data_IF_174977896170
#
_entry.id   IF_174977896170
#
_cell.length_a   1.000
_cell.length_b   1.000
_cell.length_c   1.000
_cell.angle_alpha   90.00
_cell.angle_beta   90.00
_cell.angle_gamma   90.00
#
_symmetry.space_group_name_H-M   'P 1'
#
loop_
_entity.id
_entity.type
_entity.pdbx_description
1 polymer ?
#
# COMPACT_ATOMS: atom_id res chain seq x y z
N UNK A 1 -29.18 -29.46 25.01
CA UNK A 1 -29.90 -28.26 24.31
C UNK A 1 -30.08 -28.45 23.40
N UNK A 2 -31.44 -28.45 22.93
CA UNK A 2 -31.87 -28.70 21.63
C UNK A 2 -31.50 -27.23 20.59
N UNK A 3 -30.73 -27.70 19.82
CA UNK A 3 -30.65 -26.78 18.76
C UNK A 3 -31.56 -26.05 18.08
N UNK A 4 -32.78 -26.76 18.06
CA UNK A 4 -33.89 -26.45 17.23
C UNK A 4 -35.10 -25.24 17.59
N UNK A 5 -34.68 -24.80 18.64
CA UNK A 5 -34.92 -23.42 19.01
C UNK A 5 -34.68 -23.00 19.85
N UNK A 6 -33.10 -22.09 19.16
CA UNK A 6 -32.62 -21.15 18.91
C UNK A 6 -33.04 -19.76 17.72
N UNK A 7 -34.21 -19.56 17.87
CA UNK A 7 -34.24 -18.60 17.29
C UNK A 7 -33.45 -17.30 17.02
N UNK A 8 -32.44 -17.28 16.20
CA UNK A 8 -31.35 -16.49 15.71
C UNK A 8 -32.41 -14.97 15.44
N UNK A 9 -32.30 -13.95 16.12
CA UNK A 9 -33.30 -12.84 15.85
C UNK A 9 -31.81 -11.86 14.97
N UNK A 10 -31.94 -12.08 13.39
CA UNK A 10 -31.06 -11.68 12.62
C UNK A 10 -31.30 -9.50 12.70
N UNK A 11 -32.22 -8.98 13.33
CA UNK A 11 -32.48 -7.72 13.67
C UNK A 11 -32.01 -7.19 14.66
N UNK A 12 -31.29 -7.96 16.18
CA UNK A 12 -31.10 -7.28 17.10
C UNK A 12 -29.49 -7.23 16.99
N UNK A 13 -29.16 -5.44 17.08
CA UNK A 13 -28.08 -5.16 17.03
C UNK A 13 -27.21 -5.64 18.27
N UNK A 14 -26.02 -5.65 18.44
CA UNK A 14 -25.40 -6.42 19.65
C UNK A 14 -25.91 -5.97 20.47
N UNK A 15 -25.74 -4.80 21.13
CA UNK A 15 -26.16 -3.66 22.12
C UNK A 15 -25.72 -3.60 23.23
N UNK A 16 -23.97 -3.22 23.42
CA UNK A 16 -23.05 -3.70 24.35
C UNK A 16 -22.60 -4.75 24.67
N UNK A 17 -22.47 -5.72 23.46
CA UNK A 17 -21.78 -6.81 23.54
C UNK A 17 -20.18 -6.52 22.78
N UNK A 18 -19.44 -7.60 24.36
CA UNK A 18 -17.76 -7.08 23.75
C UNK A 18 -17.23 -7.54 22.99
N UNK A 19 -16.73 -7.25 21.66
CA UNK A 19 -16.26 -7.71 20.63
C UNK A 19 -14.71 -7.74 20.81
N UNK A 20 -13.93 -9.51 20.90
CA UNK A 20 -12.22 -9.19 20.82
C UNK A 20 -11.97 -9.06 19.31
N UNK A 21 -11.65 -7.55 18.96
CA UNK A 21 -11.51 -7.08 17.62
C UNK A 21 -9.78 -7.31 17.43
N UNK A 22 -9.27 -8.03 16.33
CA UNK A 22 -7.95 -8.21 15.81
C UNK A 22 -7.74 -7.41 14.45
N UNK A 23 -7.16 -6.53 14.57
CA UNK A 23 -6.15 -5.97 12.95
C UNK A 23 -4.80 -6.26 12.95
N UNK A 24 -4.24 -6.40 11.60
CA UNK A 24 -3.36 -6.63 11.31
C UNK A 24 -2.13 -5.87 11.40
N UNK A 25 -1.55 -5.58 12.21
CA UNK A 25 -0.29 -4.90 11.82
C UNK A 25 0.73 -5.32 11.38
N UNK A 26 1.47 -4.65 9.57
CA UNK A 26 2.17 -4.93 9.14
C UNK A 26 3.20 -4.31 9.88
N UNK A 27 4.18 -4.57 10.92
CA UNK A 27 5.42 -3.80 11.19
C UNK A 27 6.40 -4.50 10.19
N UNK A 28 7.27 -3.15 10.13
CA UNK A 28 8.70 -3.42 9.66
C UNK A 28 9.31 -4.03 10.20
N UNK A 29 10.20 -5.45 10.47
CA UNK A 29 11.07 -6.09 11.87
C UNK A 29 12.42 -5.06 11.68
N UNK A 30 12.59 -4.00 12.29
CA UNK A 30 13.55 -2.88 12.50
C UNK A 30 13.18 -1.89 13.02
N UNK A 31 13.75 -1.19 14.21
CA UNK A 31 13.64 -0.35 14.87
C UNK A 31 14.16 1.03 13.54
N UNK A 32 13.34 2.31 13.12
CA UNK A 32 14.00 3.34 12.64
C UNK A 32 13.65 4.66 13.32
N UNK A 33 14.32 5.17 12.99
CA UNK A 33 14.65 6.43 13.98
C UNK A 33 13.66 8.12 12.92
N UNK A 34 13.23 8.40 14.05
CA UNK A 34 12.18 9.48 14.35
C UNK A 34 12.24 10.37 13.48
N UNK A 35 13.10 10.41 12.11
CA UNK A 35 13.22 11.87 11.72
C UNK A 35 12.51 11.61 10.05
N UNK A 36 11.65 10.54 9.81
CA UNK A 36 10.96 10.52 8.76
C UNK A 36 10.11 10.40 8.34
N UNK A 37 9.17 11.49 8.07
CA UNK A 37 7.44 11.33 7.73
C UNK A 37 7.73 10.79 6.19
N UNK A 38 8.15 9.87 6.18
CA UNK A 38 7.67 8.69 4.92
C UNK A 38 6.53 8.34 5.58
N UNK A 39 5.04 8.63 5.05
CA UNK A 39 3.87 7.61 5.67
C UNK A 39 3.97 6.24 4.65
N UNK A 40 4.77 5.21 5.35
CA UNK A 40 5.07 3.91 4.84
C UNK A 40 3.29 3.68 4.44
N UNK A 41 2.86 3.35 3.16
CA UNK A 41 1.11 2.72 2.41
C UNK A 41 1.15 1.84 3.23
N UNK A 42 1.60 0.96 4.31
CA UNK A 42 1.23 -0.50 5.03
C UNK A 42 0.72 0.78 6.49
N UNK A 43 1.31 1.59 6.67
CA UNK A 43 0.52 2.36 8.00
C UNK A 43 -1.13 3.41 7.87
N UNK A 44 -0.90 3.63 6.52
CA UNK A 44 -2.39 3.57 5.74
C UNK A 44 -3.04 2.74 5.78
N UNK A 45 -2.54 1.43 4.84
CA UNK A 45 -3.46 0.52 5.06
C UNK A 45 -4.46 -0.22 6.77
N UNK A 46 -3.16 -0.37 7.82
CA UNK A 46 -3.51 -0.49 9.00
C UNK A 46 -4.70 0.81 9.36
N UNK A 47 -4.58 1.54 9.34
CA UNK A 47 -5.34 3.02 9.90
C UNK A 47 -6.95 3.07 8.71
N UNK A 48 -6.71 2.42 7.84
CA UNK A 48 -8.18 2.23 7.03
C UNK A 48 -8.74 0.93 7.84
N UNK A 49 -7.70 -0.32 7.84
CA UNK A 49 -9.06 -1.61 8.56
C UNK A 49 -9.12 -1.15 9.76
N UNK A 50 -8.26 -0.44 10.86
CA UNK A 50 -9.14 -0.11 12.05
C UNK A 50 -10.05 1.00 11.87
N UNK A 51 -9.95 1.94 11.15
CA UNK A 51 -11.32 2.69 10.98
C UNK A 51 -12.58 1.85 10.40
N UNK A 52 -12.28 0.74 9.55
CA UNK A 52 -13.25 -0.03 9.17
C UNK A 52 -13.78 -1.07 10.47
N UNK A 53 -13.46 -1.42 10.65
CA UNK A 53 -13.36 -2.06 12.23
C UNK A 53 -14.52 -1.15 12.89
N UNK A 54 -13.62 0.12 13.25
CA UNK A 54 -14.65 0.91 14.64
C UNK A 54 -15.79 1.71 13.51
N UNK A 55 -15.92 1.50 12.68
CA UNK A 55 -17.18 1.94 12.24
C UNK A 55 -18.08 0.72 11.67
N UNK A 56 -17.87 -0.42 11.85
CA UNK A 56 -18.82 -1.72 12.09
C UNK A 56 -19.07 -2.09 13.12
N UNK A 57 -18.47 -1.30 14.24
CA UNK A 57 -18.80 -1.65 15.82
C UNK A 57 -19.86 -0.97 15.89
N UNK A 58 -19.67 0.46 15.57
CA UNK A 58 -20.32 1.57 16.01
C UNK A 58 -21.57 1.29 15.47
N UNK A 59 -21.65 0.63 14.28
CA UNK A 59 -22.97 0.33 13.66
C UNK A 59 -23.60 -0.74 14.03
N UNK A 60 -23.12 -1.84 14.98
CA UNK A 60 -23.52 -2.60 15.96
C UNK A 60 -23.73 -2.61 17.21
N UNK A 61 -23.82 -1.13 17.52
CA UNK A 61 -23.45 -0.40 19.23
C UNK A 61 -22.63 -1.44 19.85
N UNK A 62 -21.99 -2.38 19.12
CA UNK A 62 -21.17 -2.93 20.71
C UNK A 62 -19.97 -2.29 21.02
N UNK A 63 -19.37 -3.00 22.02
CA UNK A 63 -17.91 -2.49 22.73
C UNK A 63 -17.06 -3.00 21.82
N UNK A 64 -15.43 -2.67 21.91
CA UNK A 64 -14.81 -3.38 21.01
C UNK A 64 -13.50 -3.01 21.87
N UNK A 65 -12.35 -4.20 21.98
CA UNK A 65 -11.11 -4.10 22.07
C UNK A 65 -9.87 -4.53 20.99
N UNK A 66 -9.31 -3.78 20.65
CA UNK A 66 -8.45 -3.44 19.85
C UNK A 66 -7.13 -3.88 20.31
N UNK A 67 -6.70 -5.34 19.12
CA UNK A 67 -5.42 -5.87 19.37
C UNK A 67 -4.70 -5.82 18.36
N UNK A 68 -3.55 -5.29 17.96
CA UNK A 68 -2.19 -5.31 16.95
C UNK A 68 -1.69 -6.90 17.05
N UNK A 69 -1.77 -8.13 15.52
CA UNK A 69 -1.50 -8.81 15.96
C UNK A 69 -0.70 -9.64 14.48
N UNK A 70 0.44 -9.96 14.03
CA UNK A 70 0.66 -10.31 13.08
C UNK A 70 0.05 -11.55 12.45
N UNK A 71 -0.51 -11.55 10.85
CA UNK A 71 -1.56 -12.02 10.21
C UNK A 71 -1.48 -13.68 10.56
N UNK A 72 -0.82 -14.10 9.88
CA UNK A 72 -0.25 -15.73 11.08
C UNK A 72 -1.34 -16.28 12.37
N UNK A 73 -0.66 -14.68 13.28
CA UNK A 73 -1.15 -14.73 14.67
C UNK A 73 -2.73 -14.67 14.79
N UNK A 74 -3.30 -13.87 14.28
CA UNK A 74 -4.58 -13.45 13.99
C UNK A 74 -5.33 -14.75 13.48
N UNK A 75 -4.92 -15.85 12.43
CA UNK A 75 -5.67 -16.92 11.72
C UNK A 75 -6.03 -17.63 13.00
N UNK A 76 -4.79 -17.96 13.88
CA UNK A 76 -4.62 -19.06 14.92
C UNK A 76 -5.61 -18.60 16.38
N UNK A 77 -5.92 -17.15 16.53
CA UNK A 77 -6.80 -16.93 17.35
C UNK A 77 -7.97 -16.78 17.21
N UNK A 78 -8.53 -16.74 16.16
CA UNK A 78 -9.60 -17.14 15.71
C UNK A 78 -10.38 -18.40 15.72
N UNK A 79 -9.70 -19.49 15.18
CA UNK A 79 -9.88 -20.79 15.58
C UNK A 79 -9.80 -21.13 16.35
N UNK A 80 -9.18 -20.80 17.47
CA UNK A 80 -9.17 -20.89 18.94
C UNK A 80 -9.73 -20.34 19.76
N UNK A 81 -10.66 -19.81 19.06
CA UNK A 81 -11.84 -19.14 19.73
C UNK A 81 -11.42 -17.94 20.85
N UNK A 82 -9.94 -17.26 20.43
CA UNK A 82 -9.77 -16.11 21.39
C UNK A 82 -9.71 -14.89 20.91
N UNK A 83 -10.33 -14.83 19.99
CA UNK A 83 -10.88 -13.34 18.66
C UNK A 83 -11.77 -13.66 18.54
N UNK A 84 -12.50 -12.88 18.22
CA UNK A 84 -14.35 -12.84 17.54
C UNK A 84 -14.33 -12.62 16.57
N UNK A 85 -13.28 -11.45 15.81
CA UNK A 85 -13.41 -10.26 14.32
C UNK A 85 -11.48 -10.24 14.02
N UNK A 86 -11.93 -10.05 12.79
CA UNK A 86 -10.34 -10.13 12.45
C UNK A 86 -10.61 -9.18 11.26
N UNK A 87 -10.14 -7.43 11.08
CA UNK A 87 -10.11 -7.41 9.55
C UNK A 87 -8.79 -7.03 9.26
N UNK A 88 -8.63 -7.52 7.89
CA UNK A 88 -7.19 -7.20 7.12
C UNK A 88 -7.20 -6.90 6.03
N UNK A 89 -6.49 -6.15 5.48
CA UNK A 89 -6.48 -5.98 3.99
C UNK A 89 -5.52 -7.66 3.62
N UNK A 90 -5.52 -8.27 4.02
CA UNK A 90 -5.15 -9.24 3.66
C UNK A 90 -5.85 -10.42 2.38
N UNK A 91 -5.41 -10.94 1.29
CA UNK A 91 -5.82 -11.54 0.45
C UNK A 91 -6.56 -12.92 0.92
N UNK A 92 -7.97 -13.20 0.77
CA UNK A 92 -8.93 -13.72 1.18
C UNK A 92 -8.29 -15.33 1.39
N UNK A 93 -7.94 -15.50 0.24
CA UNK A 93 -7.34 -17.20 -0.05
C UNK A 93 -6.25 -17.48 0.58
N UNK A 94 -5.48 -16.60 1.89
CA UNK A 94 -4.63 -16.87 2.65
C UNK A 94 -4.93 -18.18 3.83
N UNK A 95 -6.23 -17.46 4.35
CA UNK A 95 -6.91 -18.31 5.43
C UNK A 95 -8.59 -19.20 5.29
N UNK A 96 -7.88 -20.26 3.71
CA UNK A 96 -9.85 -20.69 3.73
C UNK A 96 -10.33 -21.18 4.64
N UNK A 97 -9.92 -21.57 5.66
CA UNK A 97 -10.34 -22.22 7.21
C UNK A 97 -11.56 -21.19 7.84
N UNK A 98 -11.25 -19.71 7.40
CA UNK A 98 -11.77 -18.45 8.12
C UNK A 98 -13.22 -17.87 7.23
N UNK A 99 -14.35 -18.20 7.75
CA UNK A 99 -15.69 -17.63 6.85
C UNK A 99 -15.09 -16.00 7.19
N UNK A 100 -15.27 -15.60 6.08
CA UNK A 100 -14.74 -14.25 5.64
C UNK A 100 -15.94 -13.13 4.79
N UNK A 101 -16.52 -12.49 5.17
CA UNK A 101 -16.86 -11.44 4.67
C UNK A 101 -17.09 -10.99 3.41
N UNK A 102 -17.93 -10.32 2.65
CA UNK A 102 -17.28 -9.63 1.02
C UNK A 102 -16.25 -9.10 0.95
N UNK A 103 -15.38 -9.30 0.26
CA UNK A 103 -14.46 -8.36 0.19
C UNK A 103 -14.51 -6.58 -0.12
N UNK A 104 -14.24 -6.03 1.27
CA UNK A 104 -13.90 -4.37 1.44
C UNK A 104 -13.39 -4.04 0.85
N UNK A 105 -11.99 -4.39 -0.50
CA UNK A 105 -10.93 -4.11 -0.81
C UNK A 105 -10.91 -5.29 -2.21
N UNK A 106 -11.34 -4.48 -3.45
CA UNK A 106 -10.82 -5.06 -4.58
C UNK A 106 -9.38 -5.02 -5.34
N UNK A 107 -8.48 -5.48 -4.78
CA UNK A 107 -7.21 -5.17 -5.53
C UNK A 107 -6.63 -6.01 -6.62
N UNK A 108 -5.57 -5.36 -7.55
CA UNK A 108 -5.30 -6.20 -8.65
C UNK A 108 -3.05 -6.02 -8.10
N UNK A 109 -2.91 -7.27 -8.27
CA UNK A 109 -1.33 -7.04 -8.02
C UNK A 109 -0.98 -6.94 -9.76
N UNK A 110 -0.22 -5.31 -9.73
CA UNK A 110 0.19 -4.83 -10.50
C UNK A 110 2.20 -4.88 -9.81
N UNK A 111 2.76 -5.55 -11.23
CA UNK A 111 4.59 -4.95 -11.26
C UNK A 111 4.53 -4.20 -12.07
N UNK A 112 4.63 -2.70 -10.70
CA UNK A 112 5.41 -1.42 -11.26
C UNK A 112 7.09 -1.89 -11.21
N UNK A 113 7.59 -2.19 -12.37
CA UNK A 113 9.16 -2.01 -13.06
C UNK A 113 9.24 -0.25 -12.63
N UNK A 114 10.15 -0.06 -11.67
CA UNK A 114 10.46 1.17 -11.70
C UNK A 114 10.78 1.88 -12.70
N UNK A 115 10.27 3.07 -13.36
CA UNK A 115 10.63 3.76 -14.81
C UNK A 115 12.06 4.43 -14.82
N UNK A 116 13.23 3.29 -15.22
CA UNK A 116 14.77 4.07 -14.79
C UNK A 116 14.63 5.19 -15.92
N UNK A 117 13.71 5.49 -16.88
CA UNK A 117 13.99 6.56 -18.04
C UNK A 117 13.33 7.62 -18.25
N UNK A 118 13.36 8.55 -16.46
CA UNK A 118 13.65 9.97 -16.49
C UNK A 118 14.90 10.44 -16.25
N UNK A 119 14.67 10.30 -18.05
CA UNK A 119 16.20 11.19 -18.60
C UNK A 119 16.19 12.73 -18.75
N UNK A 120 16.96 13.64 -17.58
CA UNK A 120 16.60 14.90 -17.55
C UNK A 120 16.58 15.41 -18.78
N UNK A 121 15.74 16.92 -18.57
CA UNK A 121 16.01 17.41 -19.51
C UNK A 121 17.36 17.86 -20.65
N UNK A 122 18.03 17.69 -19.43
CA UNK A 122 19.59 18.33 -20.56
C UNK A 122 20.22 16.75 -21.45
N UNK A 123 19.47 15.41 -20.64
CA UNK A 123 19.88 14.39 -21.55
C UNK A 123 19.03 14.45 -22.87
N UNK A 124 17.94 14.72 -22.65
CA UNK A 124 17.15 14.83 -24.21
C UNK A 124 17.25 15.44 -24.76
N UNK A 125 17.97 16.92 -24.26
CA UNK A 125 18.65 18.00 -25.58
C UNK A 125 19.87 17.53 -26.13
N UNK A 126 20.93 16.78 -25.20
CA UNK A 126 22.21 15.70 -25.67
C UNK A 126 21.39 14.96 -26.58
N UNK A 127 20.63 14.15 -26.58
CA UNK A 127 20.07 13.09 -27.24
C UNK A 127 19.84 13.83 -28.73
N UNK A 128 18.90 14.99 -29.01
CA UNK A 128 18.29 15.67 -30.21
C UNK A 128 20.10 15.95 -31.00
N UNK A 129 21.24 15.32 -30.80
CA UNK A 129 22.02 15.30 -31.42
C UNK A 129 22.98 13.95 -31.77
N UNK A 130 23.34 13.46 -33.17
CA UNK A 130 24.70 12.63 -32.34
C UNK A 130 26.20 12.85 -32.32
N UNK A 131 26.46 12.22 -32.07
CA UNK A 131 27.78 12.54 -31.18
C UNK A 131 28.57 13.08 -32.74
N UNK A 132 28.23 12.91 -33.89
CA UNK A 132 29.26 12.86 -34.78
C UNK A 132 28.60 14.18 -35.40
N UNK A 133 27.33 14.35 -35.21
CA UNK A 133 26.65 16.21 -35.48
C UNK A 133 27.65 17.13 -34.94
N UNK A 134 27.33 16.61 -33.45
CA UNK A 134 27.60 17.60 -32.70
C UNK A 134 29.66 18.06 -33.25
N UNK A 135 30.07 17.27 -33.31
CA UNK A 135 31.59 17.07 -33.77
C UNK A 135 31.57 17.90 -35.54
N UNK A 136 30.83 17.41 -35.82
CA UNK A 136 30.97 18.45 -37.44
C UNK A 136 30.53 19.71 -37.21
N UNK A 137 29.40 19.72 -36.19
CA UNK A 137 28.89 21.66 -36.06
C UNK A 137 29.84 22.14 -35.63
N UNK A 138 30.90 21.59 -34.68
CA UNK A 138 31.69 22.29 -33.96
C UNK A 138 32.90 22.63 -34.87
N UNK A 139 33.20 21.57 -35.81
CA UNK A 139 34.42 21.59 -36.70
C UNK A 139 33.88 23.06 -37.62
N UNK A 140 33.07 23.02 -38.21
CA UNK A 140 32.48 24.02 -39.06
C UNK A 140 32.43 25.48 -38.67
N UNK A 141 31.83 25.29 -37.43
CA UNK A 141 31.41 26.75 -36.59
C UNK A 141 33.30 27.21 -36.89
N UNK A 142 34.45 26.37 -36.40
CA UNK A 142 36.00 26.90 -35.93
C UNK A 142 36.51 26.95 -37.58
N UNK A 143 36.24 26.57 -38.83
CA UNK A 143 36.09 26.90 -39.79
C UNK A 143 35.56 28.23 -40.36
N UNK A 144 34.49 28.62 -40.12
CA UNK A 144 33.94 29.45 -40.28
C UNK A 144 34.38 30.44 -39.84
N UNK A 145 35.05 30.48 -38.85
CA UNK A 145 35.31 31.98 -37.91
C UNK A 145 37.14 31.75 -38.40
N UNK A 146 37.78 30.93 -38.93
CA UNK A 146 39.39 31.16 -39.55
C UNK A 146 39.25 31.47 -40.58
N UNK A 147 38.31 31.83 -41.46
CA UNK A 147 38.04 32.11 -42.65
C UNK A 147 37.34 33.63 -42.54
N UNK A 148 36.44 33.95 -41.52
CA UNK A 148 36.51 35.53 -41.42
C UNK A 148 37.72 35.95 -40.79
N UNK A 149 38.68 35.43 -39.97
CA UNK A 149 39.66 36.63 -39.61
C UNK A 149 40.67 36.38 -40.77
N UNK A 150 41.00 35.66 -41.70
CA UNK A 150 41.84 35.53 -42.92
C UNK A 150 41.42 36.54 -44.00
N UNK A 151 39.71 36.65 -43.99
CA UNK A 151 39.24 37.80 -44.83
C UNK A 151 39.49 39.33 -44.39
N UNK A 152 39.18 39.48 -42.96
CA UNK A 152 39.63 40.75 -42.36
C UNK A 152 41.06 41.17 -42.25
N UNK A 153 42.03 40.19 -42.67
CA UNK A 153 43.64 40.67 -42.60
C UNK A 153 43.91 40.58 -44.44
#
# INVERSE_FOLDING_TARGET
>A
ISCKSLYYDKTRILNGHKIKALYIQNKPSKQENVNQIQSNGREIITAIDLYLLKSFINVLNATATYEAVSGFTAAVRISKGRADWVVSSMPINIFPEIPSFAPHLVCRAIILRKFAGYMSTLDKIRALWSPEALVAGILSLILFFIVLVVLEH
#
